data_IF_882018641116
#
_entry.id   IF_882018641116
#
_cell.length_a   1.000
_cell.length_b   1.000
_cell.length_c   1.000
_cell.angle_alpha   90.00
_cell.angle_beta   90.00
_cell.angle_gamma   90.00
#
_symmetry.space_group_name_H-M   'P 1'
#
loop_
_entity.id
_entity.type
_entity.pdbx_description
1 polymer ?
#
# COMPACT_ATOMS: atom_id res chain seq x y z
N UNK A 1 -25.73 16.15 3.95
CA UNK A 1 -25.44 16.84 3.43
C UNK A 1 -25.21 16.82 1.48
N UNK A 2 -26.26 17.00 0.61
CA UNK A 2 -25.91 16.03 -0.59
C UNK A 2 -25.47 17.34 -1.39
N UNK A 3 -23.77 17.51 -1.77
CA UNK A 3 -23.58 19.34 -2.34
C UNK A 3 -23.83 18.79 -3.56
N UNK A 4 -25.15 19.46 -4.27
CA UNK A 4 -25.29 19.59 -5.88
C UNK A 4 -25.60 18.08 -6.42
N UNK A 5 -26.34 17.43 -5.52
CA UNK A 5 -26.87 16.20 -6.28
C UNK A 5 -25.82 15.40 -6.82
N UNK A 6 -24.55 15.36 -6.55
CA UNK A 6 -23.37 14.69 -6.49
C UNK A 6 -24.05 13.39 -6.23
N UNK A 7 -23.87 12.33 -7.64
CA UNK A 7 -23.38 10.79 -7.20
C UNK A 7 -22.09 10.46 -7.89
N UNK A 8 -21.31 9.97 -6.87
CA UNK A 8 -19.90 9.84 -6.74
C UNK A 8 -19.59 8.32 -7.92
N UNK A 9 -20.59 7.62 -7.93
CA UNK A 9 -20.44 6.11 -8.51
C UNK A 9 -20.83 6.19 -10.43
N UNK A 10 -21.99 7.33 -10.58
CA UNK A 10 -22.31 7.99 -11.32
C UNK A 10 -21.56 8.73 -12.29
N UNK A 11 -21.12 9.67 -11.66
CA UNK A 11 -20.47 10.53 -12.14
C UNK A 11 -18.42 10.90 -11.58
N UNK A 12 -18.16 10.20 -11.21
CA UNK A 12 -16.64 10.31 -10.69
C UNK A 12 -15.88 9.94 -11.99
N UNK A 13 -16.27 9.24 -13.33
CA UNK A 13 -15.26 9.21 -14.55
C UNK A 13 -15.15 10.34 -15.17
N UNK A 14 -15.80 11.67 -14.73
CA UNK A 14 -16.25 13.29 -14.68
C UNK A 14 -14.60 13.71 -14.57
N UNK A 15 -13.87 12.71 -13.38
CA UNK A 15 -12.80 14.03 -13.79
C UNK A 15 -11.62 13.62 -15.04
N UNK A 16 -11.76 12.67 -15.63
CA UNK A 16 -11.08 12.62 -16.89
C UNK A 16 -11.15 13.95 -17.74
N UNK A 17 -11.91 14.11 -17.66
CA UNK A 17 -12.70 15.55 -18.36
C UNK A 17 -11.89 16.53 -18.28
N UNK A 18 -11.58 17.07 -16.94
CA UNK A 18 -10.42 17.71 -16.06
C UNK A 18 -8.97 17.41 -16.40
N UNK A 19 -8.43 16.33 -16.31
CA UNK A 19 -7.40 15.74 -16.13
C UNK A 19 -7.60 14.94 -17.20
N UNK A 20 -5.99 15.05 -17.99
CA UNK A 20 -5.71 14.08 -18.85
C UNK A 20 -5.12 12.34 -18.34
N UNK A 21 -6.26 11.60 -18.57
CA UNK A 21 -5.31 10.18 -17.96
C UNK A 21 -3.84 9.79 -19.01
N UNK A 22 -3.70 10.67 -20.04
CA UNK A 22 -2.22 9.70 -20.81
C UNK A 22 -1.16 10.52 -20.18
N UNK A 23 -1.34 11.87 -19.76
CA UNK A 23 -0.47 12.44 -19.03
C UNK A 23 0.16 12.26 -17.39
N UNK A 24 -1.45 12.10 -16.35
CA UNK A 24 -1.49 11.86 -14.90
C UNK A 24 -1.21 10.67 -14.55
N UNK A 25 -1.77 9.24 -15.38
CA UNK A 25 -1.50 7.67 -14.98
C UNK A 25 -0.51 8.07 -14.56
N UNK A 26 0.78 8.13 -15.67
CA UNK A 26 2.46 7.76 -15.13
C UNK A 26 3.13 8.59 -13.70
N UNK A 27 2.48 9.87 -13.34
CA UNK A 27 3.02 10.03 -12.19
C UNK A 27 2.34 9.46 -11.33
N UNK A 28 0.93 9.27 -11.01
CA UNK A 28 0.35 8.20 -9.93
C UNK A 28 0.83 7.05 -9.69
N UNK A 29 1.39 5.99 -10.96
CA UNK A 29 1.74 4.89 -10.46
C UNK A 29 3.19 5.26 -10.13
N UNK A 30 4.11 6.28 -10.56
CA UNK A 30 5.56 6.71 -9.71
C UNK A 30 5.16 7.07 -8.25
N UNK A 31 4.31 7.57 -8.28
CA UNK A 31 4.00 8.20 -6.56
C UNK A 31 2.76 6.73 -5.31
N UNK A 32 2.77 5.63 -6.40
CA UNK A 32 2.22 4.47 -6.12
C UNK A 32 3.40 3.48 -5.54
N UNK A 33 3.99 3.93 -6.20
CA UNK A 33 5.62 3.30 -6.27
C UNK A 33 6.14 3.61 -5.11
N UNK A 34 6.55 4.98 -5.24
CA UNK A 34 7.24 5.26 -4.03
C UNK A 34 6.60 5.10 -2.62
N UNK A 35 5.42 5.05 -2.50
CA UNK A 35 4.20 4.64 -1.67
C UNK A 35 5.00 3.11 -0.99
N UNK A 36 4.47 2.47 -2.19
CA UNK A 36 4.78 1.09 -1.56
C UNK A 36 6.50 0.35 -1.49
N UNK A 37 7.54 1.10 -1.85
CA UNK A 37 8.56 0.81 -1.60
C UNK A 37 9.07 1.45 -0.46
N UNK A 38 8.68 2.62 0.09
CA UNK A 38 8.49 2.98 1.59
C UNK A 38 7.70 2.11 2.98
N UNK A 39 6.84 1.57 2.59
CA UNK A 39 6.19 1.03 3.14
C UNK A 39 6.85 -0.25 3.62
N UNK A 40 7.66 -0.99 2.54
CA UNK A 40 8.27 -2.55 2.39
C UNK A 40 9.57 -1.94 3.47
N UNK A 41 10.07 -1.35 2.87
CA UNK A 41 11.40 -0.83 3.67
C UNK A 41 11.11 -0.35 4.94
N UNK A 42 10.13 0.13 5.51
CA UNK A 42 9.76 0.13 7.13
C UNK A 42 9.43 -0.84 7.76
N UNK A 43 8.52 -1.61 7.04
CA UNK A 43 8.06 -3.25 7.51
C UNK A 43 9.08 -3.96 7.82
N UNK A 44 10.55 -3.93 6.82
CA UNK A 44 11.49 -4.91 6.64
C UNK A 44 12.04 -4.20 8.03
N UNK A 45 12.41 -2.94 8.43
CA UNK A 45 12.70 -2.83 9.46
C UNK A 45 12.41 -3.11 10.84
N UNK A 46 11.43 -3.53 10.97
CA UNK A 46 10.66 -3.93 12.33
C UNK A 46 10.78 -5.27 12.39
N UNK A 47 11.15 -5.54 14.06
CA UNK A 47 11.82 -6.86 14.22
C UNK A 47 10.72 -7.76 14.19
N UNK A 48 10.86 -8.95 13.30
CA UNK A 48 10.18 -10.19 13.22
C UNK A 48 9.23 -9.93 11.54
N UNK A 49 9.08 -8.89 11.26
CA UNK A 49 8.90 -8.90 9.73
C UNK A 49 9.62 -9.27 8.67
N UNK A 50 10.80 -8.92 8.84
CA UNK A 50 11.67 -9.64 7.83
C UNK A 50 11.05 -10.90 7.38
N UNK A 51 11.72 -11.32 6.06
CA UNK A 51 11.59 -12.77 5.53
C UNK A 51 12.66 -13.82 6.79
N UNK A 52 12.89 -13.39 7.52
CA UNK A 52 13.90 -14.32 7.95
C UNK A 52 12.83 -15.44 8.57
N UNK A 53 13.16 -16.76 8.85
CA UNK A 53 12.47 -17.69 9.37
C UNK A 53 12.21 -17.40 11.09
N UNK A 54 11.27 -17.53 11.58
CA UNK A 54 11.39 -17.42 13.03
C UNK A 54 12.75 -18.36 13.50
N UNK A 55 13.85 -18.05 14.74
CA UNK A 55 14.52 -18.85 15.51
C UNK A 55 14.50 -19.81 15.90
N UNK A 56 14.75 -20.98 15.61
CA UNK A 56 13.89 -22.31 16.02
C UNK A 56 14.26 -21.81 17.79
N UNK A 57 12.86 -22.32 18.31
CA UNK A 57 12.64 -22.35 19.50
C UNK A 57 13.65 -23.60 19.98
N UNK A 58 14.86 -23.49 20.90
CA UNK A 58 15.44 -24.39 20.94
C UNK A 58 14.41 -25.25 22.25
N UNK A 59 14.28 -26.49 22.01
CA UNK A 59 13.32 -27.23 22.70
C UNK A 59 14.48 -28.00 24.21
N UNK A 60 14.49 -27.31 25.07
CA UNK A 60 15.06 -28.40 26.01
C UNK A 60 14.84 -29.01 26.48
N UNK A 61 15.91 -30.26 26.12
CA UNK A 61 15.45 -31.97 26.52
C UNK A 61 15.00 -31.63 28.15
N UNK A 62 14.09 -32.66 27.95
CA UNK A 62 13.44 -33.02 29.84
C UNK A 62 14.81 -33.36 30.54
N UNK A 63 15.55 -33.11 31.49
CA UNK A 63 16.27 -33.33 32.43
C UNK A 63 16.29 -34.95 32.53
N UNK A 64 17.40 -35.86 32.08
CA UNK A 64 17.33 -37.30 32.31
C UNK A 64 17.29 -37.40 34.00
#
# INVERSE_FOLDING_TARGET
MNVFDYKPLEQDYRIWLVLNPATWLIPMFAALLVIALAVHVYAFSLPGNAWTPAAPVAVEAPAQ
#
